data_IF_488365508806
#
_entry.id   IF_488365508806
#
_cell.length_a   1.000
_cell.length_b   1.000
_cell.length_c   1.000
_cell.angle_alpha   90.00
_cell.angle_beta   90.00
_cell.angle_gamma   90.00
#
_symmetry.space_group_name_H-M   'P 1'
#
loop_
_entity.id
_entity.type
_entity.pdbx_description
1 polymer ?
#
# COMPACT_ATOMS: atom_id res chain seq x y z
N UNK A 1 -71.50 -54.26 17.97
CA UNK A 1 -70.29 -54.03 18.17
C UNK A 1 -70.36 -55.83 18.00
N UNK A 2 -70.43 -56.35 17.31
CA UNK A 2 -70.10 -57.71 16.89
C UNK A 2 -69.46 -58.31 16.17
N UNK A 3 -69.39 -57.05 14.78
CA UNK A 3 -68.38 -57.66 13.38
C UNK A 3 -66.45 -57.15 13.59
N UNK A 4 -66.50 -57.11 14.76
CA UNK A 4 -64.64 -57.04 15.27
C UNK A 4 -64.59 -58.13 15.65
N UNK A 5 -65.39 -59.11 16.15
CA UNK A 5 -64.54 -60.35 16.64
C UNK A 5 -65.12 -61.74 15.74
N UNK A 6 -64.99 -61.09 14.18
CA UNK A 6 -65.07 -61.96 13.17
C UNK A 6 -63.42 -61.88 12.70
N UNK A 7 -63.16 -63.16 12.12
CA UNK A 7 -62.27 -63.37 11.26
C UNK A 7 -62.03 -62.22 10.26
N UNK A 8 -63.05 -62.00 9.08
CA UNK A 8 -63.11 -60.91 8.43
C UNK A 8 -62.86 -59.57 9.11
N UNK A 9 -63.71 -59.23 10.15
CA UNK A 9 -63.57 -57.89 10.87
C UNK A 9 -61.66 -57.59 11.47
N UNK A 10 -60.99 -58.68 11.85
CA UNK A 10 -59.50 -58.43 12.36
C UNK A 10 -58.80 -58.15 11.10
N UNK A 11 -58.95 -58.63 9.71
CA UNK A 11 -58.23 -58.79 8.27
C UNK A 11 -58.29 -57.17 7.70
N UNK A 12 -59.61 -57.07 8.36
CA UNK A 12 -60.16 -55.29 7.71
C UNK A 12 -59.24 -54.71 8.66
N UNK A 13 -59.57 -54.46 9.69
CA UNK A 13 -58.56 -53.87 10.42
C UNK A 13 -57.00 -53.81 10.26
N UNK A 14 -56.69 -54.98 10.41
CA UNK A 14 -55.29 -55.16 9.99
C UNK A 14 -54.81 -54.66 8.56
N UNK A 15 -55.82 -54.50 7.64
CA UNK A 15 -55.19 -54.60 6.12
C UNK A 15 -55.55 -52.81 6.15
N UNK A 16 -56.68 -51.80 7.04
CA UNK A 16 -56.49 -51.15 7.15
C UNK A 16 -55.75 -49.86 7.86
N UNK A 17 -54.86 -50.99 9.23
CA UNK A 17 -53.97 -50.17 10.18
C UNK A 17 -52.94 -50.25 9.29
N UNK A 18 -52.59 -51.20 8.46
CA UNK A 18 -51.33 -51.39 7.74
C UNK A 18 -51.37 -50.24 5.96
N UNK A 19 -52.23 -50.49 5.63
CA UNK A 19 -52.65 -48.97 4.80
C UNK A 19 -52.52 -47.47 4.68
N UNK A 20 -52.83 -47.24 6.02
CA UNK A 20 -52.55 -45.87 6.89
C UNK A 20 -51.39 -45.85 7.29
N UNK A 21 -50.85 -47.03 8.03
CA UNK A 21 -49.41 -46.38 8.39
C UNK A 21 -48.53 -46.30 7.21
N UNK A 22 -48.63 -47.54 6.38
CA UNK A 22 -47.92 -47.05 4.66
C UNK A 22 -48.13 -45.67 4.25
N UNK A 23 -49.06 -45.47 4.44
CA UNK A 23 -49.37 -43.64 3.91
C UNK A 23 -48.73 -42.62 4.32
N UNK A 24 -49.08 -42.13 5.92
CA UNK A 24 -47.95 -41.65 7.01
C UNK A 24 -47.03 -42.02 6.52
N UNK A 25 -45.98 -43.16 6.56
CA UNK A 25 -44.76 -43.25 6.50
C UNK A 25 -44.33 -42.88 5.02
N UNK A 26 -44.75 -43.17 4.16
CA UNK A 26 -44.58 -42.26 2.46
C UNK A 26 -44.63 -40.65 2.37
N UNK A 27 -45.97 -40.06 3.28
CA UNK A 27 -46.17 -38.88 3.04
C UNK A 27 -44.87 -38.04 4.42
N UNK A 28 -44.35 -38.82 5.17
CA UNK A 28 -43.59 -38.88 6.07
C UNK A 28 -41.62 -38.70 5.30
N UNK A 29 -41.47 -39.42 4.51
CA UNK A 29 -40.43 -39.58 4.12
C UNK A 29 -40.39 -38.63 2.27
N UNK A 30 -42.13 -38.04 1.54
CA UNK A 30 -42.16 -37.40 1.05
C UNK A 30 -41.77 -35.73 1.34
N UNK A 31 -41.52 -35.41 2.81
CA UNK A 31 -41.85 -34.09 3.34
C UNK A 31 -40.21 -33.99 3.25
N UNK A 32 -39.79 -34.93 4.34
CA UNK A 32 -38.32 -35.46 4.54
C UNK A 32 -37.42 -35.11 3.31
N UNK A 33 -37.76 -35.54 2.09
CA UNK A 33 -37.41 -35.14 0.62
C UNK A 33 -37.29 -34.27 0.30
N UNK A 34 -38.66 -33.19 0.60
CA UNK A 34 -38.37 -32.13 0.13
C UNK A 34 -37.89 -30.69 0.97
N UNK A 35 -37.95 -31.82 2.12
CA UNK A 35 -37.49 -30.47 3.26
C UNK A 35 -35.63 -30.59 2.76
N UNK A 36 -35.28 -31.86 3.15
CA UNK A 36 -33.74 -32.05 2.53
C UNK A 36 -34.09 -31.17 1.49
N UNK A 37 -34.42 -31.49 0.11
CA UNK A 37 -34.25 -30.92 -1.30
C UNK A 37 -34.19 -28.63 -1.24
N UNK A 38 -34.95 -28.43 -0.66
CA UNK A 38 -35.00 -27.33 0.19
C UNK A 38 -33.75 -26.61 0.64
N UNK A 39 -33.56 -27.95 2.33
CA UNK A 39 -32.11 -27.04 2.30
C UNK A 39 -30.95 -27.21 1.59
N UNK A 40 -30.99 -28.56 0.71
CA UNK A 40 -29.61 -28.16 -0.27
C UNK A 40 -29.32 -27.29 -1.21
N UNK A 41 -31.12 -26.79 -1.74
CA UNK A 41 -30.72 -25.94 -2.50
C UNK A 41 -30.42 -24.71 -1.37
N UNK A 42 -30.95 -23.92 -0.53
CA UNK A 42 -30.78 -23.24 0.31
C UNK A 42 -29.45 -22.96 0.48
N UNK A 43 -28.17 -24.15 1.11
CA UNK A 43 -27.00 -24.40 1.02
C UNK A 43 -26.13 -23.81 -0.17
N UNK A 44 -26.46 -24.24 -1.04
CA UNK A 44 -25.93 -24.15 -2.33
C UNK A 44 -26.14 -22.40 -2.45
N UNK A 45 -27.37 -21.80 -2.57
CA UNK A 45 -27.44 -20.74 -2.78
C UNK A 45 -26.66 -19.78 -1.78
N UNK A 46 -26.93 -20.28 -0.46
CA UNK A 46 -25.61 -19.31 0.22
C UNK A 46 -24.22 -19.28 0.50
N UNK A 47 -24.06 -21.12 -0.15
CA UNK A 47 -22.50 -21.08 -1.02
C UNK A 47 -21.99 -19.83 -1.93
N UNK A 48 -22.97 -19.68 -2.85
CA UNK A 48 -22.86 -19.17 -4.14
C UNK A 48 -22.65 -17.52 -3.85
N UNK A 49 -23.47 -17.17 -2.92
CA UNK A 49 -23.75 -15.82 -2.46
C UNK A 49 -22.47 -15.38 -1.73
N UNK A 50 -21.91 -16.29 -0.75
CA UNK A 50 -20.51 -16.12 -0.21
C UNK A 50 -19.15 -15.93 -1.06
N UNK A 51 -18.91 -17.12 -2.11
CA UNK A 51 -18.02 -17.10 -2.93
C UNK A 51 -18.16 -15.71 -3.75
N UNK A 52 -19.13 -15.06 -4.25
CA UNK A 52 -19.77 -14.07 -4.95
C UNK A 52 -19.04 -12.77 -4.34
N UNK A 53 -19.82 -12.70 -3.11
CA UNK A 53 -19.33 -11.45 -2.17
C UNK A 53 -18.12 -11.19 -2.09
N UNK A 54 -16.89 -12.48 -1.97
CA UNK A 54 -16.04 -12.30 -1.19
C UNK A 54 -15.13 -12.34 -2.85
N UNK A 55 -15.49 -12.69 -4.12
CA UNK A 55 -14.69 -13.11 -5.34
C UNK A 55 -14.48 -10.87 -5.45
N UNK A 56 -15.73 -10.38 -5.27
CA UNK A 56 -16.34 -9.21 -6.01
C UNK A 56 -15.12 -8.23 -4.72
N UNK A 57 -14.99 -8.56 -3.20
CA UNK A 57 -14.07 -8.33 -2.55
C UNK A 57 -12.93 -7.76 -3.18
N UNK A 58 -12.29 -9.18 -3.78
CA UNK A 58 -11.50 -8.87 -4.38
C UNK A 58 -10.74 -8.43 -5.33
N UNK A 59 -11.82 -8.19 -6.32
CA UNK A 59 -12.00 -7.14 -7.63
C UNK A 59 -12.19 -5.74 -7.15
N UNK A 60 -12.77 -5.39 -5.73
CA UNK A 60 -12.96 -3.72 -5.16
C UNK A 60 -11.60 -3.30 -5.36
N UNK A 61 -10.59 -4.55 -4.07
CA UNK A 61 -9.44 -4.27 -3.83
C UNK A 61 -8.59 -3.83 -4.90
N UNK A 62 -8.83 -4.43 -5.82
CA UNK A 62 -7.54 -4.48 -7.12
C UNK A 62 -8.10 -2.91 -8.00
N UNK A 63 -9.83 -2.62 -7.88
CA UNK A 63 -10.25 -1.46 -8.90
C UNK A 63 -9.59 -0.09 -8.00
N UNK A 64 -9.69 -0.31 -6.58
CA UNK A 64 -9.09 0.52 -5.68
C UNK A 64 -7.67 0.51 -6.14
N UNK A 65 -6.49 -0.05 -5.92
CA UNK A 65 -5.37 -0.14 -6.26
C UNK A 65 -4.66 0.19 -7.96
N UNK A 66 -5.83 0.06 -8.41
CA UNK A 66 -5.99 0.45 -10.30
C UNK A 66 -6.36 2.09 -10.20
N UNK A 67 -7.18 2.32 -9.75
CA UNK A 67 -7.71 3.79 -10.04
C UNK A 67 -8.98 3.72 -10.29
N UNK A 68 -9.82 2.61 -10.53
CA UNK A 68 -10.84 2.58 -11.50
C UNK A 68 -11.68 2.51 -10.83
N UNK A 69 -12.15 2.29 -9.61
CA UNK A 69 -13.61 1.81 -8.29
C UNK A 69 -14.69 3.00 -9.08
N UNK A 70 -15.84 2.30 -9.26
CA UNK A 70 -16.50 3.02 -9.64
C UNK A 70 -17.88 2.64 -8.67
N UNK A 71 -18.58 3.04 -7.86
CA UNK A 71 -19.40 3.03 -6.71
C UNK A 71 -21.19 2.41 -7.30
N UNK A 72 -21.14 3.24 -8.50
CA UNK A 72 -22.57 2.68 -9.20
C UNK A 72 -22.64 1.50 -10.19
N UNK A 73 -21.57 0.93 -9.82
CA UNK A 73 -21.82 -0.40 -10.84
C UNK A 73 -22.12 -1.89 -9.97
N UNK A 74 -23.27 -2.50 -10.77
CA UNK A 74 -23.28 -3.90 -10.58
C UNK A 74 -22.55 -4.60 -10.91
N UNK A 75 -22.29 -5.55 -10.52
CA UNK A 75 -21.59 -6.47 -10.87
C UNK A 75 -22.67 -8.01 -11.03
N UNK A 76 -22.61 -8.43 -11.87
CA UNK A 76 -23.17 -10.15 -11.84
C UNK A 76 -21.79 -11.41 -11.89
N UNK A 77 -21.79 -11.99 -11.09
CA UNK A 77 -20.98 -13.44 -11.02
C UNK A 77 -22.34 -14.64 -11.29
N UNK A 78 -22.27 -15.38 -12.42
CA UNK A 78 -23.79 -15.58 -12.49
C UNK A 78 -24.75 -15.11 -12.26
N UNK A 79 -25.78 -16.48 -11.17
CA UNK A 79 -26.73 -15.86 -11.20
C UNK A 79 -26.85 -14.42 -9.60
N UNK A 80 -25.26 -14.22 -9.19
CA UNK A 80 -25.44 -13.22 -7.79
C UNK A 80 -25.29 -11.98 -8.51
N UNK A 81 -26.35 -10.96 -7.68
CA UNK A 81 -26.43 -9.69 -7.88
C UNK A 81 -25.22 -9.02 -7.13
N UNK A 82 -24.70 -8.32 -7.15
CA UNK A 82 -23.23 -7.51 -6.21
C UNK A 82 -23.13 -6.23 -6.85
N UNK A 83 -23.68 -5.52 -5.45
CA UNK A 83 -23.73 -3.92 -5.41
C UNK A 83 -22.53 -3.41 -4.54
N UNK A 84 -22.24 -2.40 -4.78
CA UNK A 84 -20.98 -1.98 -3.46
C UNK A 84 -21.49 -0.79 -2.98
N UNK A 85 -21.24 0.10 -1.81
CA UNK A 85 -21.52 1.28 -1.64
C UNK A 85 -20.23 1.83 -0.72
N UNK A 86 -19.62 2.47 -0.64
CA UNK A 86 -18.63 3.42 0.38
C UNK A 86 -19.13 4.62 1.26
N UNK A 87 -19.13 4.29 2.57
CA UNK A 87 -19.29 5.40 3.12
C UNK A 87 -18.40 6.03 4.03
N UNK A 88 -18.12 7.32 3.72
CA UNK A 88 -16.70 7.40 4.82
C UNK A 88 -17.20 7.80 6.66
N UNK A 89 -15.99 7.26 7.21
CA UNK A 89 -16.40 6.93 8.57
C UNK A 89 -15.79 8.08 9.32
N UNK A 90 -14.38 8.99 8.19
CA UNK A 90 -14.09 9.70 9.26
C UNK A 90 -12.41 9.81 9.14
N UNK A 91 -11.00 10.61 9.36
CA UNK A 91 -9.81 10.58 9.36
C UNK A 91 -9.67 10.31 7.48
N UNK A 92 -8.90 9.08 7.89
CA UNK A 92 -8.83 8.58 6.23
C UNK A 92 -9.35 7.50 5.86
N UNK A 93 -10.52 6.85 6.77
CA UNK A 93 -11.24 5.28 6.69
C UNK A 93 -12.40 5.82 5.72
N UNK A 94 -12.81 4.74 4.84
CA UNK A 94 -13.86 4.77 4.17
C UNK A 94 -14.20 3.13 4.55
N UNK A 95 -15.35 3.03 4.96
CA UNK A 95 -16.38 1.48 4.73
C UNK A 95 -17.20 1.19 3.79
N UNK A 96 -15.91 0.45 3.08
CA UNK A 96 -16.48 -0.26 1.79
C UNK A 96 -17.88 -1.40 2.14
N UNK A 97 -18.95 -1.09 1.60
CA UNK A 97 -20.52 -2.63 2.20
C UNK A 97 -20.21 -3.15 0.50
N UNK A 98 -20.34 -4.45 0.54
CA UNK A 98 -20.54 -5.27 -0.64
C UNK A 98 -21.88 -6.22 -0.12
N UNK A 99 -22.85 -6.05 -0.55
CA UNK A 99 -24.32 -6.79 -0.94
C UNK A 99 -24.46 -7.62 -1.79
N UNK A 100 -23.75 -8.76 -1.60
CA UNK A 100 -24.48 -10.26 -2.59
C UNK A 100 -25.84 -10.54 -2.26
N UNK A 101 -26.90 -10.99 -3.46
CA UNK A 101 -28.24 -11.06 -3.33
C UNK A 101 -27.83 -12.27 -4.52
N UNK A 102 -29.00 -13.65 -4.30
CA UNK A 102 -29.75 -14.16 -5.05
C UNK A 102 -31.02 -14.05 -4.65
N UNK A 103 -32.28 -13.79 -5.33
CA UNK A 103 -34.06 -13.54 -4.93
C UNK A 103 -34.02 -12.72 -3.54
N UNK A 104 -34.22 -13.76 -2.55
CA UNK A 104 -34.62 -12.85 -1.74
C UNK A 104 -32.93 -13.36 -0.54
N UNK A 105 -32.28 -13.77 -1.24
CA UNK A 105 -30.96 -14.46 0.03
C UNK A 105 -29.94 -12.85 -0.36
N UNK A 106 -29.72 -12.71 0.70
CA UNK A 106 -28.90 -11.55 0.83
C UNK A 106 -27.30 -11.35 1.55
N UNK A 107 -26.36 -11.56 1.93
CA UNK A 107 -25.60 -11.05 2.38
C UNK A 107 -24.67 -9.97 2.26
N UNK A 108 -24.53 -9.40 3.10
CA UNK A 108 -23.53 -8.30 3.34
C UNK A 108 -22.18 -8.47 4.25
N UNK A 109 -21.63 -7.56 3.80
CA UNK A 109 -19.74 -8.37 4.13
C UNK A 109 -19.41 -6.34 4.17
N UNK A 110 -18.99 -5.87 5.19
CA UNK A 110 -17.70 -4.54 5.46
C UNK A 110 -16.49 -5.09 5.74
N UNK A 111 -15.77 -4.13 4.75
CA UNK A 111 -14.62 -3.90 4.49
C UNK A 111 -14.16 -2.10 5.07
N UNK A 112 -13.56 -2.19 6.31
CA UNK A 112 -12.36 -1.28 6.10
C UNK A 112 -11.52 -0.62 4.98
N UNK A 113 -11.50 0.46 4.25
CA UNK A 113 -10.46 0.91 3.48
C UNK A 113 -10.03 2.08 4.02
N UNK A 114 -8.87 2.04 4.57
CA UNK A 114 -8.14 3.15 4.65
C UNK A 114 -7.57 3.50 3.86
N UNK A 115 -8.07 5.13 2.80
CA UNK A 115 -7.08 5.75 1.57
C UNK A 115 -6.28 6.93 2.58
N UNK A 116 -4.79 6.37 2.40
CA UNK A 116 -3.94 6.88 2.85
C UNK A 116 -3.74 8.29 2.53
N UNK A 117 -4.59 9.46 2.79
CA UNK A 117 -4.34 10.82 2.48
C UNK A 117 -3.83 11.79 3.35
N UNK A 118 -2.81 12.86 3.04
CA UNK A 118 -1.72 13.20 3.53
C UNK A 118 -0.45 12.42 4.37
N UNK A 119 0.11 12.09 3.37
CA UNK A 119 1.55 11.69 3.54
C UNK A 119 1.86 12.80 4.59
N UNK A 120 2.41 12.74 6.05
CA UNK A 120 2.82 13.70 6.85
C UNK A 120 4.38 14.65 6.03
N UNK A 121 5.09 13.84 5.41
CA UNK A 121 6.31 13.95 4.89
C UNK A 121 6.26 15.10 3.82
N UNK A 122 4.84 15.63 3.36
CA UNK A 122 4.18 16.47 2.38
C UNK A 122 5.12 17.92 3.09
N UNK A 123 4.72 18.00 4.36
CA UNK A 123 4.70 19.54 4.70
C UNK A 123 6.74 19.71 5.30
N UNK A 124 7.16 18.87 4.66
CA UNK A 124 8.63 18.45 5.17
C UNK A 124 9.52 19.14 3.73
N UNK A 125 10.68 19.66 4.34
CA UNK A 125 11.76 19.83 3.61
C UNK A 125 12.92 19.01 3.62
N UNK A 126 13.22 18.86 5.31
CA UNK A 126 14.07 18.17 5.41
C UNK A 126 13.73 17.84 6.84
N UNK A 127 14.06 16.27 6.58
CA UNK A 127 13.69 15.16 7.70
C UNK A 127 14.47 14.57 7.95
N UNK A 128 14.70 13.77 9.87
CA UNK A 128 16.21 13.41 9.70
C UNK A 128 15.99 12.55 11.23
N UNK A 129 17.03 11.63 11.21
CA UNK A 129 16.31 10.89 12.33
C UNK A 129 17.17 11.30 13.62
N UNK A 130 18.06 11.65 13.42
CA UNK A 130 19.26 12.28 14.44
C UNK A 130 19.34 13.90 14.54
N UNK A 131 20.61 14.00 13.80
CA UNK A 131 20.70 15.19 13.65
C UNK A 131 20.31 15.98 12.01
N UNK A 132 20.19 17.25 12.02
CA UNK A 132 20.52 18.13 10.92
C UNK A 132 21.05 19.43 11.33
N UNK A 133 22.20 19.56 10.71
CA UNK A 133 23.01 20.87 11.34
C UNK A 133 22.27 22.45 11.08
N UNK A 134 22.66 23.37 11.59
CA UNK A 134 21.65 24.47 11.43
C UNK A 134 22.32 25.20 10.08
N UNK A 135 23.25 25.04 9.77
CA UNK A 135 23.62 25.80 8.45
C UNK A 135 23.00 25.04 7.12
N UNK A 136 21.75 24.14 7.65
CA UNK A 136 21.20 23.74 6.16
C UNK A 136 19.91 24.71 6.54
N UNK A 137 19.58 25.77 5.50
CA UNK A 137 18.31 26.70 5.99
C UNK A 137 17.13 25.69 5.11
N UNK A 138 16.36 25.73 5.68
CA UNK A 138 14.85 25.36 5.64
C UNK A 138 13.99 26.38 5.02
N UNK A 139 14.00 26.81 3.66
CA UNK A 139 12.59 27.28 3.05
C UNK A 139 11.37 27.28 2.26
N UNK A 140 10.09 27.82 2.36
CA UNK A 140 8.88 27.33 1.84
C UNK A 140 9.01 27.37 0.40
N UNK A 141 8.03 27.22 0.28
CA UNK A 141 7.39 27.18 -1.63
C UNK A 141 7.66 28.74 -2.16
N UNK A 142 7.72 29.32 -1.36
CA UNK A 142 7.88 31.11 -1.35
C UNK A 142 9.32 31.47 -1.59
N UNK A 143 10.17 30.90 -1.01
CA UNK A 143 11.02 31.19 -0.42
C UNK A 143 11.89 31.95 0.92
N UNK A 144 10.74 31.62 1.39
CA UNK A 144 10.70 32.14 2.95
C UNK A 144 11.39 31.80 4.14
N UNK A 145 12.54 31.95 4.48
CA UNK A 145 13.04 31.04 5.72
C UNK A 145 11.58 30.49 6.44
N UNK A 146 11.79 29.18 6.61
CA UNK A 146 10.70 28.34 8.09
C UNK A 146 11.20 27.12 8.35
N UNK A 147 11.37 27.05 9.48
CA UNK A 147 12.33 26.08 10.20
C UNK A 147 11.06 25.21 10.48
N UNK A 148 9.69 25.29 10.47
CA UNK A 148 8.94 24.28 11.01
C UNK A 148 8.83 23.52 9.50
N UNK A 149 9.57 23.38 8.64
CA UNK A 149 9.41 22.66 7.72
C UNK A 149 10.53 21.82 7.99
N UNK A 150 11.60 21.73 8.88
CA UNK A 150 12.42 21.15 9.38
C UNK A 150 12.00 19.89 10.38
N UNK A 151 12.61 18.56 10.54
CA UNK A 151 12.00 17.82 11.63
C UNK A 151 13.31 16.69 11.82
N UNK A 152 12.99 16.70 12.73
CA UNK A 152 14.24 15.35 13.65
C UNK A 152 13.23 14.43 14.91
N UNK A 153 13.15 13.23 14.01
CA UNK A 153 12.31 12.40 14.90
C UNK A 153 13.43 11.49 15.32
N UNK A 154 13.53 11.15 16.33
CA UNK A 154 13.96 10.24 17.50
C UNK A 154 14.21 8.63 17.04
N UNK A 155 12.67 8.28 16.66
CA UNK A 155 12.85 6.91 16.54
C UNK A 155 12.83 6.06 15.29
N UNK A 156 12.90 6.62 14.39
CA UNK A 156 12.61 5.77 12.80
C UNK A 156 11.69 6.60 12.08
N UNK A 157 12.41 7.19 10.86
CA UNK A 157 12.53 7.47 9.74
C UNK A 157 11.26 6.92 9.01
N UNK A 158 10.30 7.43 8.48
CA UNK A 158 9.26 6.37 7.13
C UNK A 158 9.65 5.23 6.81
N UNK A 159 9.40 3.96 6.86
CA UNK A 159 9.50 2.97 5.91
C UNK A 159 9.00 3.57 4.63
N UNK A 160 9.58 2.71 3.93
CA UNK A 160 9.98 3.17 1.91
C UNK A 160 10.09 1.82 1.91
N UNK A 161 9.29 1.75 0.36
CA UNK A 161 9.67 0.19 -0.63
C UNK A 161 10.82 0.75 -1.29
N UNK A 162 12.04 0.43 -0.52
CA UNK A 162 13.05 0.41 -1.36
C UNK A 162 13.41 -0.49 -2.12
N UNK A 163 12.93 -1.45 -2.32
CA UNK A 163 13.02 -2.37 -3.63
C UNK A 163 12.14 -2.28 -4.90
N UNK A 164 10.98 -1.42 -4.55
CA UNK A 164 10.37 -0.88 -5.93
C UNK A 164 10.88 0.57 -6.51
N UNK A 165 11.85 1.39 -5.76
CA UNK A 165 12.56 2.28 -6.91
C UNK A 165 13.67 2.07 -7.28
N UNK A 166 14.18 0.78 -6.32
CA UNK A 166 15.39 0.13 -6.86
C UNK A 166 15.12 -0.21 -8.39
N UNK A 167 13.59 -1.25 -8.28
CA UNK A 167 13.26 -1.60 -9.85
C UNK A 167 13.03 -0.50 -10.62
N UNK A 168 12.73 0.57 -10.35
CA UNK A 168 11.87 1.59 -11.18
C UNK A 168 13.53 2.17 -11.60
N UNK A 169 14.63 2.44 -10.92
CA UNK A 169 15.72 3.12 -11.48
C UNK A 169 16.62 1.73 -12.32
N UNK A 170 16.21 0.43 -12.32
CA UNK A 170 16.88 -0.43 -13.05
C UNK A 170 15.94 -0.29 -14.32
N UNK A 171 14.80 -0.33 -14.37
CA UNK A 171 13.84 0.10 -15.40
C UNK A 171 14.31 1.24 -16.27
N UNK A 172 14.43 2.55 -15.55
CA UNK A 172 14.91 3.44 -16.23
C UNK A 172 16.60 3.75 -16.56
N UNK A 173 17.15 2.50 -16.44
CA UNK A 173 18.54 2.88 -16.59
C UNK A 173 19.17 3.88 -15.99
N UNK A 174 19.08 4.12 -14.75
CA UNK A 174 19.78 4.94 -13.83
C UNK A 174 20.26 4.20 -12.48
N UNK A 175 20.30 2.96 -12.43
CA UNK A 175 20.74 2.37 -11.12
C UNK A 175 22.60 2.40 -11.37
N UNK A 176 23.13 2.64 -10.18
CA UNK A 176 24.48 3.06 -10.52
C UNK A 176 25.20 2.00 -9.24
N UNK A 177 25.68 1.03 -9.31
CA UNK A 177 26.19 0.24 -8.23
C UNK A 177 28.21 0.78 -7.85
N UNK A 178 28.58 1.45 -6.75
CA UNK A 178 29.79 1.92 -6.62
C UNK A 178 30.43 0.79 -6.21
N UNK A 179 31.85 1.28 -6.87
CA UNK A 179 32.93 -0.19 -6.32
C UNK A 179 34.16 1.09 -5.69
N UNK A 180 34.43 0.91 -4.74
CA UNK A 180 35.55 1.19 -4.43
C UNK A 180 35.93 1.95 -2.39
N UNK A 181 37.31 1.77 -1.79
CA UNK A 181 37.28 1.46 -0.37
C UNK A 181 37.41 2.93 -0.15
N UNK A 182 36.67 3.13 1.07
CA UNK A 182 37.34 4.16 2.35
C UNK A 182 36.51 5.42 1.68
N UNK A 183 36.56 5.99 0.95
CA UNK A 183 35.96 7.55 0.37
C UNK A 183 35.03 7.11 -0.83
N UNK A 184 34.87 5.53 -0.95
CA UNK A 184 33.70 5.46 -1.98
C UNK A 184 34.24 5.49 -3.79
N UNK A 185 33.81 4.94 -4.98
CA UNK A 185 33.85 5.12 -6.26
C UNK A 185 32.82 7.16 -6.24
N UNK A 186 33.42 7.73 -7.29
CA UNK A 186 32.36 9.00 -7.54
C UNK A 186 31.62 8.81 -8.32
N UNK A 187 30.86 8.97 -8.49
CA UNK A 187 29.82 8.64 -9.48
C UNK A 187 29.69 10.36 -9.98
N UNK A 188 29.39 11.13 -11.40
CA UNK A 188 29.28 11.73 -11.78
C UNK A 188 27.84 12.04 -12.70
N UNK A 189 27.07 12.83 -12.63
CA UNK A 189 25.71 13.20 -13.18
C UNK A 189 26.15 14.56 -13.92
N UNK A 190 25.86 14.50 -15.41
CA UNK A 190 25.60 15.76 -16.56
C UNK A 190 24.73 16.63 -15.59
N UNK A 191 24.79 18.00 -16.10
CA UNK A 191 23.50 18.95 -15.94
C UNK A 191 22.33 18.32 -17.01
N UNK A 192 20.96 18.34 -16.08
CA UNK A 192 19.49 18.19 -16.81
C UNK A 192 19.52 16.52 -16.74
N UNK A 193 20.20 16.04 -15.76
CA UNK A 193 20.53 14.55 -15.53
C UNK A 193 19.02 14.26 -15.00
N UNK A 194 18.50 13.21 -15.33
CA UNK A 194 18.78 12.31 -16.44
C UNK A 194 17.75 12.74 -17.33
N UNK A 195 16.64 13.71 -17.16
CA UNK A 195 16.59 14.82 -18.45
C UNK A 195 16.03 16.01 -17.71
N UNK A 196 15.58 16.60 -18.53
CA UNK A 196 15.35 18.15 -17.51
C UNK A 196 14.10 18.90 -16.94
N UNK A 197 13.24 17.41 -16.06
CA UNK A 197 12.09 16.77 -15.61
C UNK A 197 12.43 16.13 -14.59
N UNK A 198 11.60 16.39 -13.20
CA UNK A 198 10.76 15.74 -12.26
C UNK A 198 10.62 14.14 -12.65
N UNK A 199 9.35 14.32 -14.00
CA UNK A 199 9.04 12.92 -14.45
C UNK A 199 10.12 12.01 -15.54
N UNK A 200 9.94 10.80 -15.72
CA UNK A 200 10.35 10.11 -16.44
C UNK A 200 9.51 10.28 -17.73
N UNK A 201 7.94 9.57 -16.90
CA UNK A 201 6.62 9.75 -17.90
C UNK A 201 5.92 10.42 -17.33
N UNK A 202 4.36 10.73 -17.70
CA UNK A 202 3.67 11.20 -17.00
C UNK A 202 3.27 10.38 -15.69
N UNK A 203 3.23 11.27 -14.90
CA UNK A 203 2.87 10.62 -13.22
C UNK A 203 3.92 9.10 -12.83
N UNK A 204 5.18 8.79 -13.61
CA UNK A 204 6.28 7.96 -12.99
C UNK A 204 7.37 9.22 -12.81
N UNK A 205 8.01 9.40 -11.85
CA UNK A 205 9.15 9.92 -11.22
C UNK A 205 10.16 9.40 -12.40
N UNK A 206 11.32 10.64 -12.10
CA UNK A 206 13.06 10.21 -12.17
C UNK A 206 13.46 8.95 -11.17
N UNK A 207 13.56 8.14 -11.06
CA UNK A 207 14.15 7.62 -10.03
C UNK A 207 15.60 7.40 -10.26
N UNK A 208 16.38 7.30 -9.59
CA UNK A 208 18.40 7.06 -9.63
C UNK A 208 18.27 7.10 -8.47
N UNK A 209 19.51 5.50 -8.28
CA UNK A 209 19.58 4.30 -7.16
C UNK A 209 20.82 4.38 -7.31
N UNK A 210 21.60 4.55 -6.08
CA UNK A 210 23.58 4.37 -6.11
C UNK A 210 23.23 3.75 -4.69
N UNK A 211 23.35 2.01 -5.05
CA UNK A 211 24.03 1.28 -3.80
C UNK A 211 25.49 1.18 -4.09
N UNK A 212 25.97 1.17 -2.53
CA UNK A 212 27.81 1.15 -2.65
C UNK A 212 27.39 -0.91 -2.39
N UNK A 213 28.99 -1.22 -2.79
CA UNK A 213 29.19 -2.72 -2.78
C UNK A 213 29.52 -2.69 -1.61
N UNK A 214 29.85 -2.29 -0.77
CA UNK A 214 30.44 -2.74 0.97
C UNK A 214 29.66 -1.60 1.76
N UNK A 215 29.05 -1.98 2.73
CA UNK A 215 28.12 -1.75 3.83
C UNK A 215 29.25 -0.49 4.55
N UNK A 216 30.52 -0.39 4.45
CA UNK A 216 31.33 0.78 5.21
C UNK A 216 31.46 1.58 4.28
N UNK A 217 31.53 1.55 2.66
CA UNK A 217 31.84 2.15 1.77
C UNK A 217 30.60 3.57 1.83
N UNK A 218 31.72 5.28 1.56
CA UNK A 218 31.19 6.08 1.12
C UNK A 218 30.88 5.92 -0.17
N UNK A 219 29.78 7.09 -0.17
CA UNK A 219 29.06 7.24 -2.26
C UNK A 219 29.61 8.93 -2.15
N UNK A 220 30.29 9.03 -3.05
CA UNK A 220 30.43 10.54 -2.97
C UNK A 220 29.94 10.81 -4.63
N UNK A 221 28.90 10.83 -4.79
CA UNK A 221 28.51 11.79 -5.98
C UNK A 221 28.32 13.31 -6.76
N UNK A 222 29.02 13.30 -7.18
CA UNK A 222 29.08 15.36 -7.98
C UNK A 222 28.13 15.74 -9.36
N UNK A 223 27.52 16.77 -8.57
CA UNK A 223 26.66 17.12 -9.76
C UNK A 223 26.97 18.49 -10.75
N UNK A 224 27.04 18.30 -11.98
CA UNK A 224 27.43 19.30 -12.58
C UNK A 224 26.60 20.06 -13.00
N UNK A 225 25.88 20.39 -12.53
CA UNK A 225 24.35 21.09 -12.78
C UNK A 225 23.17 20.42 -12.44
N UNK A 226 21.93 21.15 -12.36
CA UNK A 226 21.01 20.83 -11.65
C UNK A 226 20.42 19.39 -12.24
N UNK A 227 20.17 18.38 -11.37
CA UNK A 227 19.63 17.42 -11.30
C UNK A 227 17.86 16.71 -10.89
N UNK A 228 17.42 16.01 -11.46
CA UNK A 228 15.88 15.40 -11.34
C UNK A 228 15.72 14.06 -11.03
N UNK A 229 14.53 14.79 -9.34
CA UNK A 229 13.73 13.29 -9.64
C UNK A 229 14.09 12.74 -8.15
N UNK A 230 13.42 11.47 -7.63
CA UNK A 230 13.94 10.87 -6.40
C UNK A 230 15.52 10.45 -6.23
N UNK A 231 16.15 10.84 -5.78
CA UNK A 231 17.84 10.30 -5.83
C UNK A 231 17.67 9.36 -4.61
N UNK A 232 18.14 8.22 -4.48
CA UNK A 232 18.09 7.28 -3.08
C UNK A 232 19.37 6.90 -3.53
N UNK A 233 20.28 6.58 -2.36
CA UNK A 233 21.67 6.31 -1.98
C UNK A 233 21.93 5.56 -0.97
N UNK A 234 21.84 4.26 -0.62
CA UNK A 234 22.12 3.23 0.01
C UNK A 234 23.93 3.53 -0.08
N UNK A 235 24.48 4.23 1.06
CA UNK A 235 25.77 3.98 1.41
C UNK A 235 26.00 4.59 2.73
N UNK A 236 26.97 4.28 3.57
CA UNK A 236 27.42 4.83 4.63
C UNK A 236 27.49 6.46 4.88
N UNK A 237 27.94 7.01 4.10
CA UNK A 237 28.11 8.36 3.44
C UNK A 237 27.89 8.98 2.45
N UNK A 238 27.06 9.80 2.50
CA UNK A 238 27.03 10.82 0.91
C UNK A 238 27.59 12.11 0.49
N UNK A 239 28.44 12.09 -0.15
CA UNK A 239 29.07 13.77 -0.50
C UNK A 239 28.82 13.83 -1.59
N UNK A 240 27.63 15.41 -1.39
CA UNK A 240 27.33 15.77 -2.55
C UNK A 240 27.68 16.97 -3.01
N UNK A 241 28.69 16.93 -3.91
CA UNK A 241 29.37 18.70 -4.30
C UNK A 241 28.65 18.77 -5.65
N UNK A 242 27.39 20.15 -5.44
CA UNK A 242 27.27 20.56 -6.52
C UNK A 242 27.56 21.54 -7.38
N UNK A 243 27.43 21.97 -8.51
CA UNK A 243 27.29 23.59 -9.38
C UNK A 243 25.36 23.73 -9.45
N UNK A 244 25.10 23.22 -8.89
CA UNK A 244 23.45 23.15 -9.05
C UNK A 244 22.22 22.45 -8.31
N UNK A 245 21.30 22.62 -8.37
CA UNK A 245 20.24 22.52 -7.19
C UNK A 245 19.81 20.81 -7.38
N UNK A 246 19.49 19.93 -6.79
CA UNK A 246 18.62 19.00 -6.87
C UNK A 246 17.25 19.27 -6.86
N UNK A 247 16.67 18.95 -8.10
CA UNK A 247 14.71 19.49 -7.93
C UNK A 247 14.44 17.97 -8.00
N UNK A 248 14.02 17.43 -6.91
CA UNK A 248 13.01 16.17 -6.27
C UNK A 248 13.61 15.96 -4.82
N UNK A 249 13.69 14.69 -4.51
CA UNK A 249 13.79 14.44 -2.69
C UNK A 249 14.96 13.23 -3.28
N UNK A 250 16.05 13.49 -2.05
CA UNK A 250 17.21 13.01 -2.16
C UNK A 250 16.82 11.86 -0.44
N UNK A 251 16.91 10.49 -0.81
CA UNK A 251 16.62 9.86 0.16
C UNK A 251 17.64 9.14 0.73
N UNK A 252 17.88 8.83 1.80
CA UNK A 252 19.21 7.94 2.29
C UNK A 252 18.46 7.20 3.57
N UNK A 253 18.25 5.73 3.24
CA UNK A 253 17.46 4.89 3.95
C UNK A 253 18.11 4.36 5.16
N UNK A 254 19.42 4.53 5.18
CA UNK A 254 20.20 3.67 6.06
C UNK A 254 21.14 2.84 5.48
N UNK A 255 22.20 2.44 6.24
CA UNK A 255 22.39 0.85 6.41
C UNK A 255 21.70 0.05 7.49
N UNK A 256 21.07 -1.20 7.38
CA UNK A 256 21.40 -1.80 8.76
C UNK A 256 22.51 -2.94 8.71
N UNK A 257 23.23 -2.77 9.95
CA UNK A 257 24.56 -4.10 9.97
C UNK A 257 23.83 -4.96 9.67
N UNK A 258 24.81 -6.28 10.37
CA UNK A 258 25.00 -7.57 10.12
C UNK A 258 23.91 -8.32 10.92
N UNK A 259 23.28 -7.35 12.18
CA UNK A 259 22.31 -7.66 13.03
C UNK A 259 20.95 -6.85 12.50
N UNK A 260 21.10 -6.13 12.23
CA UNK A 260 20.32 -5.70 11.80
C UNK A 260 19.72 -4.23 12.32
N UNK A 261 20.86 -3.72 13.79
CA UNK A 261 20.75 -2.68 13.99
C UNK A 261 21.32 -1.38 12.90
N UNK A 262 20.14 -0.19 13.52
CA UNK A 262 20.52 1.17 12.53
C UNK A 262 22.22 1.77 12.81
N UNK A 263 23.05 1.77 12.30
CA UNK A 263 24.50 2.20 12.47
C UNK A 263 24.62 3.53 12.68
N UNK A 264 24.84 4.42 13.51
CA UNK A 264 25.02 5.55 13.71
C UNK A 264 25.85 6.47 12.97
N UNK A 265 26.59 5.71 12.04
CA UNK A 265 27.20 6.34 11.25
C UNK A 265 26.70 6.84 9.77
N UNK A 266 25.86 6.93 9.36
CA UNK A 266 25.09 7.24 8.44
C UNK A 266 24.66 8.47 8.38
N UNK A 267 25.84 9.15 7.12
CA UNK A 267 25.65 10.75 7.35
C UNK A 267 25.29 11.35 5.97
N UNK A 268 24.46 11.89 5.72
CA UNK A 268 24.59 12.82 4.15
C UNK A 268 24.61 13.85 4.41
N UNK A 269 26.26 14.16 4.00
CA UNK A 269 26.66 15.50 3.56
C UNK A 269 26.44 16.24 2.74
N UNK A 270 26.19 17.36 2.27
CA UNK A 270 25.80 18.00 1.49
C UNK A 270 26.41 19.19 1.33
N UNK A 271 27.13 19.65 0.50
CA UNK A 271 27.53 20.76 -0.36
C UNK A 271 27.00 21.54 -1.59
N UNK A 272 26.71 22.58 -1.73
CA UNK A 272 26.09 23.28 -2.89
C UNK A 272 27.16 24.44 -2.80
N UNK A 273 27.26 24.65 -3.87
CA UNK A 273 27.57 26.48 -4.76
C UNK A 273 26.55 27.06 -5.50
N UNK A 274 25.46 27.97 -4.99
CA UNK A 274 24.44 28.50 -5.57
C UNK A 274 23.14 28.78 -4.95
N UNK A 275 22.18 28.94 -5.52
CA UNK A 275 21.15 29.31 -4.55
C UNK A 275 19.92 28.53 -3.89
N UNK A 276 20.64 27.55 -4.36
CA UNK A 276 19.59 26.11 -3.78
C UNK A 276 20.41 24.84 -3.50
N UNK A 277 20.56 24.09 -2.90
CA UNK A 277 21.09 22.97 -2.85
C UNK A 277 20.14 21.92 -3.13
N UNK A 278 18.57 21.99 -2.58
CA UNK A 278 17.68 20.93 -3.17
C UNK A 278 16.46 21.87 -3.43
N UNK A 279 15.56 21.90 -4.02
CA UNK A 279 14.20 22.12 -4.37
C UNK A 279 13.16 21.24 -4.63
N UNK A 280 12.40 20.35 -3.40
CA UNK A 280 11.90 19.04 -3.07
C UNK A 280 12.18 19.15 -1.12
N UNK A 281 13.24 18.01 -1.29
CA UNK A 281 13.46 17.31 0.39
C UNK A 281 14.42 16.54 0.50
N UNK A 282 14.86 16.49 1.64
CA UNK A 282 15.74 15.26 2.13
C UNK A 282 15.49 14.59 3.26
N UNK A 283 15.52 13.35 2.91
CA UNK A 283 15.05 12.51 4.07
C UNK A 283 16.12 11.43 4.41
N UNK A 284 16.91 11.54 5.43
CA UNK A 284 17.92 10.89 6.49
C UNK A 284 17.71 10.04 7.63
N UNK A 285 17.78 8.42 7.46
CA UNK A 285 17.79 7.70 7.84
C UNK A 285 19.15 8.06 8.90
N UNK A 286 19.63 8.84 9.08
CA UNK A 286 20.90 9.18 10.02
C UNK A 286 21.29 11.01 10.31
N UNK A 287 22.56 11.07 9.91
CA UNK A 287 22.50 12.94 10.17
C UNK A 287 22.54 13.23 8.73
N UNK A 288 21.88 14.90 8.68
CA UNK A 288 22.01 15.67 7.85
C UNK A 288 23.29 16.71 7.94
N UNK A 289 24.13 16.64 7.47
CA UNK A 289 25.44 17.81 7.81
C UNK A 289 25.62 18.59 5.98
N UNK A 290 25.74 19.24 6.49
CA UNK A 290 26.09 20.48 5.33
C UNK A 290 25.56 22.28 5.23
N UNK A 291 25.96 22.87 4.10
CA UNK A 291 25.88 24.27 4.56
C UNK A 291 24.99 24.87 2.40
N UNK A 292 23.77 25.38 2.91
CA UNK A 292 23.08 25.74 2.07
C UNK A 292 21.89 25.80 2.30
N UNK A 293 20.53 26.54 1.11
CA UNK A 293 19.55 26.56 1.45
C UNK A 293 18.52 25.22 0.43
N UNK A 294 17.56 24.30 1.35
CA UNK A 294 16.77 24.07 0.95
C UNK A 294 15.10 24.18 0.87
N UNK A 295 14.69 24.43 -0.39
CA UNK A 295 13.43 25.16 -0.92
C UNK A 295 13.02 24.00 -0.51
N UNK A 296 11.18 23.94 -0.04
CA UNK A 296 10.06 23.12 0.13
C UNK A 296 9.17 22.96 -1.39
N UNK A 297 9.16 21.77 -2.12
CA UNK A 297 8.45 21.26 -3.17
C UNK A 297 7.39 20.36 -2.65
N UNK A 298 6.24 20.37 -2.21
CA UNK A 298 5.06 19.78 -1.83
C UNK A 298 4.96 19.06 -2.57
N UNK A 299 4.95 19.26 -3.86
CA UNK A 299 4.64 18.17 -5.32
C UNK A 299 5.64 17.15 -5.08
N UNK A 300 6.66 17.35 -4.84
CA UNK A 300 7.81 16.40 -5.38
C UNK A 300 7.61 15.18 -4.20
N UNK A 301 7.48 15.94 -2.75
CA UNK A 301 7.95 15.58 -1.42
C UNK A 301 6.58 14.49 -1.77
N UNK A 302 5.19 14.58 -2.01
CA UNK A 302 3.97 13.89 -2.00
C UNK A 302 4.20 12.63 -3.00
N UNK A 303 4.82 12.75 -4.16
CA UNK A 303 5.68 12.03 -5.10
C UNK A 303 6.08 11.27 -4.70
N UNK A 304 7.23 11.57 -3.60
CA UNK A 304 7.72 10.31 -2.74
C UNK A 304 7.09 9.39 -1.87
N UNK A 305 5.87 10.06 -1.49
CA UNK A 305 4.71 9.67 -0.58
C UNK A 305 4.39 8.49 -1.69
N UNK A 306 4.02 8.37 -2.39
CA UNK A 306 3.77 6.51 -2.71
C UNK A 306 4.58 5.65 -2.69
N UNK A 307 6.07 6.11 -2.24
CA UNK A 307 6.52 4.77 -2.07
C UNK A 307 6.91 4.54 -0.48
N UNK A 308 6.22 4.89 0.54
CA UNK A 308 6.12 4.89 1.96
C UNK A 308 5.44 3.84 1.94
N UNK A 309 6.27 2.60 2.54
CA UNK A 309 5.84 1.50 2.86
C UNK A 309 4.69 1.70 4.15
N UNK A 310 3.64 1.95 4.65
CA UNK A 310 3.40 1.97 5.75
C UNK A 310 3.37 0.54 6.29
N UNK A 311 4.86 0.61 7.20
CA UNK A 311 4.80 -0.08 8.66
C UNK A 311 3.49 -0.23 9.59
N UNK A 312 2.41 -0.08 8.60
CA UNK A 312 1.17 -0.26 9.47
C UNK A 312 1.63 -1.88 10.62
N UNK A 313 1.72 -1.36 11.71
CA UNK A 313 0.83 -2.58 13.07
C UNK A 313 -0.41 -3.12 12.61
N UNK A 314 -1.06 -2.38 10.80
CA UNK A 314 -2.70 -2.81 10.32
C UNK A 314 -2.29 -1.89 8.82
N UNK A 315 -2.41 -2.79 7.63
CA UNK A 315 -2.07 -2.60 6.15
C UNK A 315 -1.53 -3.22 5.15
N UNK A 316 -1.61 -4.50 5.89
CA UNK A 316 -2.16 -5.35 5.10
C UNK A 316 -3.88 -4.69 5.19
N UNK A 317 -4.38 -4.85 3.86
CA UNK A 317 -5.84 -4.84 4.12
C UNK A 317 -6.14 -6.06 4.69
N UNK A 318 -6.04 -6.80 5.92
CA UNK A 318 -6.66 -7.50 7.18
C UNK A 318 -8.20 -7.91 6.88
N UNK A 319 -8.35 -8.40 5.86
CA UNK A 319 -9.35 -9.18 5.96
C UNK A 319 -10.01 -10.06 7.40
N UNK A 320 -10.71 -9.30 8.32
CA UNK A 320 -10.84 -10.07 9.32
C UNK A 320 -12.43 -10.95 9.15
N UNK A 321 -12.49 -11.95 9.41
CA UNK A 321 -13.85 -12.49 9.29
C UNK A 321 -14.85 -12.37 10.27
#
# INVERSE_FOLDING_TARGET
MNKIKSENGFWTIFIVFTLVSATVLGLGALVLNRTGGADVGNTLHAIQIKCAAEGAILNTIEMFKLGTFNENTVYTVGAVTVTMDTTYIGGNESLLTVNASVGDFTQTTTLNITSGTNCWLEDYVIFTRWKAEDNLIPVDEDGIIDYSKKSIMNDSIPAVNIDLLKSMAIDQGHYFKVVGGAFGGTISFPAGYPNDNFYYAPNVPNVTFIESENDTDAATFVRYGTTYGIMVVVAAAVYTKAAGALEGVLFLPGHYDEDWNLDPLHTMEMYGEGDYLIVGGAIANGNLEGIGVCKHNPEYMREFCDFLTYNSGNGEVTVTW
#
